data_IF_126127259702
#
_entry.id   IF_126127259702
#
_cell.length_a   1.000
_cell.length_b   1.000
_cell.length_c   1.000
_cell.angle_alpha   90.00
_cell.angle_beta   90.00
_cell.angle_gamma   90.00
#
_symmetry.space_group_name_H-M   'P 1'
#
loop_
_entity.id
_entity.type
_entity.pdbx_description
1 polymer ?
#
# COMPACT_ATOMS: atom_id res chain seq x y z
N UNK A 1 -65.05 -69.70 16.27
CA UNK A 1 -64.21 -68.57 16.42
C UNK A 1 -62.61 -68.79 16.36
N UNK A 2 -62.08 -68.29 15.21
CA UNK A 2 -60.68 -67.20 15.07
C UNK A 2 -60.60 -67.74 13.52
N UNK A 3 -60.09 -66.47 13.50
CA UNK A 3 -59.93 -66.30 11.49
C UNK A 3 -58.23 -66.02 11.90
N UNK A 4 -57.45 -66.23 11.19
CA UNK A 4 -56.01 -65.91 10.95
C UNK A 4 -55.95 -65.09 9.73
N UNK A 5 -55.40 -63.61 9.96
CA UNK A 5 -55.11 -62.74 9.24
C UNK A 5 -53.65 -62.90 8.82
N UNK A 6 -53.46 -63.25 7.82
CA UNK A 6 -51.78 -63.09 6.97
C UNK A 6 -51.26 -61.69 6.79
N UNK A 7 -50.38 -60.42 7.05
CA UNK A 7 -49.90 -59.14 6.83
C UNK A 7 -48.99 -59.24 5.79
N UNK A 8 -49.09 -58.76 4.80
CA UNK A 8 -48.13 -58.74 3.50
C UNK A 8 -47.28 -57.59 4.15
N UNK A 9 -46.01 -57.77 4.04
CA UNK A 9 -44.88 -56.84 4.15
C UNK A 9 -44.93 -55.90 2.79
N UNK A 10 -44.78 -54.87 2.68
CA UNK A 10 -44.16 -54.77 1.19
C UNK A 10 -43.02 -53.69 1.51
N UNK A 11 -41.58 -54.05 0.92
CA UNK A 11 -40.76 -53.51 0.87
C UNK A 11 -40.36 -52.52 0.13
N UNK A 12 -40.50 -51.17 0.14
CA UNK A 12 -40.03 -49.87 -0.63
C UNK A 12 -38.64 -49.52 -0.31
N UNK A 13 -38.39 -50.00 -1.70
CA UNK A 13 -36.53 -49.71 -2.28
C UNK A 13 -36.71 -48.32 -2.42
N UNK A 14 -36.21 -47.75 -1.29
CA UNK A 14 -35.40 -46.12 -1.77
C UNK A 14 -34.20 -46.11 -2.23
N UNK A 15 -34.43 -45.32 -3.47
CA UNK A 15 -33.27 -45.33 -4.54
C UNK A 15 -33.11 -43.52 -4.19
N UNK A 16 -31.51 -43.76 -3.31
CA UNK A 16 -30.82 -42.76 -2.71
C UNK A 16 -29.96 -41.90 -3.86
N UNK A 17 -30.04 -41.20 -4.99
CA UNK A 17 -29.47 -40.81 -5.70
C UNK A 17 -28.80 -39.63 -5.07
N UNK A 18 -27.22 -39.56 -5.01
CA UNK A 18 -26.30 -38.70 -4.42
C UNK A 18 -26.70 -36.83 -4.68
N UNK A 19 -26.84 -36.31 -3.74
CA UNK A 19 -27.07 -35.10 -4.57
C UNK A 19 -25.86 -34.32 -4.20
N UNK A 20 -25.15 -34.02 -5.31
CA UNK A 20 -23.50 -33.10 -5.30
C UNK A 20 -24.39 -31.44 -4.79
N UNK A 21 -24.14 -31.61 -3.55
CA UNK A 21 -24.02 -30.14 -3.02
C UNK A 21 -22.65 -29.34 -3.87
N UNK A 22 -23.77 -28.78 -5.02
CA UNK A 22 -22.68 -27.30 -5.45
C UNK A 22 -22.56 -26.45 -4.71
N UNK A 23 -21.29 -26.53 -4.25
CA UNK A 23 -21.06 -25.09 -3.35
C UNK A 23 -21.48 -23.97 -3.77
N UNK A 24 -22.06 -23.15 -3.18
CA UNK A 24 -23.00 -22.06 -3.44
C UNK A 24 -21.46 -21.20 -3.56
N UNK A 25 -21.99 -20.62 -5.21
CA UNK A 25 -20.75 -19.56 -5.31
C UNK A 25 -20.96 -18.15 -4.69
N UNK A 26 -20.26 -17.62 -4.04
CA UNK A 26 -19.95 -16.28 -3.08
C UNK A 26 -20.42 -15.54 -4.28
N UNK A 27 -21.44 -14.32 -3.38
CA UNK A 27 -22.33 -13.39 -4.16
C UNK A 27 -21.55 -12.10 -3.76
N UNK A 28 -20.86 -11.92 -2.91
CA UNK A 28 -20.32 -10.63 -2.16
C UNK A 28 -18.28 -10.48 -1.53
N UNK A 29 -18.19 -8.94 -1.69
CA UNK A 29 -16.69 -9.95 -1.69
C UNK A 29 -16.69 -8.14 -0.98
N UNK A 30 -15.66 -8.06 0.07
CA UNK A 30 -15.54 -6.94 0.90
C UNK A 30 -14.09 -7.05 1.07
N UNK A 31 -13.67 -5.40 0.67
CA UNK A 31 -11.96 -4.99 0.00
C UNK A 31 -12.02 -3.72 1.11
N UNK A 32 -10.73 -3.82 2.02
CA UNK A 32 -10.37 -2.84 2.09
C UNK A 32 -8.79 -2.40 2.14
N UNK A 33 -8.87 -1.51 1.50
CA UNK A 33 -7.88 -1.08 0.31
C UNK A 33 -7.50 0.20 0.62
N UNK A 34 -5.89 0.93 -0.19
CA UNK A 34 -5.60 2.30 0.47
C UNK A 34 -6.53 3.43 -0.15
N UNK A 35 -6.67 4.51 0.29
CA UNK A 35 -7.60 5.77 -0.51
C UNK A 35 -6.59 6.17 -1.77
N UNK A 36 -7.22 6.34 -3.08
CA UNK A 36 -6.75 6.88 -4.27
C UNK A 36 -6.09 6.00 -4.46
N UNK A 37 -6.45 4.56 -4.57
CA UNK A 37 -5.69 3.37 -5.42
C UNK A 37 -6.29 2.62 -6.15
N UNK A 38 -7.07 3.02 -6.67
CA UNK A 38 -7.83 1.90 -7.78
C UNK A 38 -8.61 2.56 -8.91
N UNK A 39 -8.35 1.92 -9.98
CA UNK A 39 -9.31 2.55 -11.09
C UNK A 39 -10.58 2.90 -11.11
N UNK A 40 -11.18 3.56 -11.71
CA UNK A 40 -12.97 3.80 -11.50
C UNK A 40 -13.81 2.62 -12.03
N UNK A 41 -13.08 1.86 -12.85
CA UNK A 41 -13.99 1.15 -13.68
C UNK A 41 -13.35 -0.49 -13.17
N UNK A 42 -12.50 -0.44 -12.11
CA UNK A 42 -12.22 -1.69 -11.48
C UNK A 42 -13.06 -2.65 -11.20
N UNK A 43 -13.81 -1.75 -10.61
CA UNK A 43 -15.11 -2.85 -9.54
C UNK A 43 -15.85 -3.03 -10.68
N UNK A 44 -16.72 -2.23 -11.42
CA UNK A 44 -17.85 -2.05 -12.69
C UNK A 44 -17.53 -3.49 -13.01
N UNK A 45 -16.29 -3.61 -13.84
CA UNK A 45 -15.90 -4.13 -14.35
C UNK A 45 -15.78 -5.91 -13.50
N UNK A 46 -15.06 -5.75 -12.52
CA UNK A 46 -15.17 -7.23 -11.99
C UNK A 46 -16.38 -7.70 -11.13
N UNK A 47 -17.69 -6.69 -10.98
CA UNK A 47 -19.03 -7.50 -10.84
C UNK A 47 -19.38 -8.09 -12.02
N UNK A 48 -19.31 -6.96 -13.07
CA UNK A 48 -19.98 -7.63 -14.10
C UNK A 48 -19.60 -9.04 -14.92
N UNK A 49 -18.41 -9.08 -14.47
CA UNK A 49 -17.53 -10.36 -15.03
C UNK A 49 -18.14 -11.64 -14.45
N UNK A 50 -18.09 -11.28 -13.35
CA UNK A 50 -18.22 -12.23 -11.78
C UNK A 50 -19.39 -12.33 -11.32
N UNK A 51 -20.39 -11.42 -11.37
CA UNK A 51 -21.63 -11.76 -10.47
C UNK A 51 -21.20 -11.15 -9.13
N UNK A 52 -20.47 -10.72 -8.34
CA UNK A 52 -20.24 -10.20 -7.39
C UNK A 52 -19.95 -9.04 -6.76
N UNK A 53 -20.85 -8.75 -5.95
CA UNK A 53 -20.98 -7.32 -5.38
C UNK A 53 -19.71 -7.29 -4.72
N UNK A 54 -18.81 -5.80 -4.91
CA UNK A 54 -17.56 -5.60 -4.38
C UNK A 54 -18.40 -4.38 -3.34
N UNK A 55 -18.12 -4.12 -1.65
CA UNK A 55 -17.98 -3.43 -1.05
C UNK A 55 -16.63 -3.66 -0.69
N UNK A 56 -16.45 -1.61 -1.20
CA UNK A 56 -14.81 -1.30 -1.16
C UNK A 56 -14.47 -0.02 0.26
N UNK A 57 -14.31 -0.41 1.29
CA UNK A 57 -13.76 0.76 1.74
C UNK A 57 -12.41 0.94 2.19
N UNK A 58 -12.13 2.09 1.75
CA UNK A 58 -10.86 2.37 2.35
C UNK A 58 -10.10 2.97 3.62
N UNK A 59 -8.86 3.24 3.52
CA UNK A 59 -7.26 3.80 4.88
C UNK A 59 -6.57 4.31 4.57
N UNK A 60 -5.84 5.28 5.43
CA UNK A 60 -4.37 5.82 4.85
C UNK A 60 -3.17 5.66 5.52
N UNK A 61 -3.59 4.67 6.81
CA UNK A 61 -2.09 3.97 7.70
C UNK A 61 -2.45 2.58 7.52
N UNK A 62 -1.16 1.71 7.60
CA UNK A 62 -1.35 0.41 8.30
C UNK A 62 -1.45 0.02 9.55
N UNK A 63 -1.24 1.11 10.48
CA UNK A 63 -1.19 1.19 11.94
C UNK A 63 -3.18 1.11 11.85
N UNK A 64 -4.21 2.05 10.83
CA UNK A 64 -5.42 1.74 10.88
C UNK A 64 -5.87 0.50 10.72
N UNK A 65 -5.38 -0.17 9.56
CA UNK A 65 -5.58 -1.44 9.27
C UNK A 65 -5.33 -2.60 10.44
N UNK A 66 -3.71 -2.72 10.42
CA UNK A 66 -3.47 -3.51 11.77
C UNK A 66 -4.34 -3.63 13.31
N UNK A 67 -5.21 -2.18 13.74
CA UNK A 67 -5.60 -2.21 14.88
C UNK A 67 -6.68 -2.87 13.94
N UNK A 68 -7.54 -2.47 13.08
CA UNK A 68 -9.36 -3.26 12.73
C UNK A 68 -8.86 -5.24 12.23
N UNK A 69 -7.90 -5.56 11.99
CA UNK A 69 -7.36 -6.80 11.65
C UNK A 69 -6.94 -7.59 13.21
N UNK A 70 -6.59 -7.12 14.14
CA UNK A 70 -6.66 -7.41 15.85
C UNK A 70 -7.64 -7.60 16.43
N UNK A 71 -8.19 -6.83 16.08
CA UNK A 71 -9.84 -7.30 17.02
C UNK A 71 -10.36 -8.44 16.44
N UNK A 72 -10.27 -9.38 15.50
CA UNK A 72 -10.90 -10.18 14.83
C UNK A 72 -12.13 -10.06 14.13
N UNK A 73 -12.62 -11.17 13.52
CA UNK A 73 -13.73 -10.86 12.65
C UNK A 73 -13.48 -8.78 11.80
N UNK A 74 -12.51 -8.77 11.02
CA UNK A 74 -12.41 -7.60 10.50
C UNK A 74 -13.73 -7.24 9.85
N UNK A 75 -14.33 -8.26 9.21
CA UNK A 75 -15.30 -7.89 8.20
C UNK A 75 -14.96 -7.84 6.78
N UNK A 76 -13.56 -7.91 6.53
CA UNK A 76 -13.38 -8.07 5.18
C UNK A 76 -12.26 -9.26 4.91
N UNK A 77 -12.71 -9.61 3.33
CA UNK A 77 -12.28 -10.56 2.18
C UNK A 77 -10.79 -10.51 1.99
N UNK A 78 -10.56 -9.47 1.41
CA UNK A 78 -9.49 -8.93 1.22
C UNK A 78 -8.80 -7.57 2.17
N UNK A 79 -7.53 -7.47 2.45
CA UNK A 79 -7.03 -6.51 2.79
C UNK A 79 -5.32 -6.20 2.10
N UNK A 80 -4.53 -4.97 1.93
CA UNK A 80 -4.31 -4.82 1.85
C UNK A 80 -2.86 -3.89 2.33
N UNK A 81 -2.14 -4.99 3.21
CA UNK A 81 -1.19 -3.92 3.90
C UNK A 81 0.25 -3.78 3.23
N UNK A 82 1.10 -3.02 3.92
CA UNK A 82 2.33 -2.98 3.32
C UNK A 82 3.00 -4.05 3.61
N UNK A 83 4.21 -4.60 2.62
CA UNK A 83 4.98 -5.88 3.27
C UNK A 83 5.63 -5.95 4.53
N UNK A 84 5.99 -5.01 4.97
CA UNK A 84 6.78 -5.08 6.08
C UNK A 84 5.53 -5.16 7.39
N UNK A 85 4.35 -4.69 7.21
CA UNK A 85 3.06 -5.16 8.11
C UNK A 85 2.71 -6.46 7.85
N UNK A 86 2.42 -7.12 6.66
CA UNK A 86 2.21 -8.33 6.10
C UNK A 86 2.78 -9.46 6.99
N UNK A 87 4.23 -9.16 7.12
CA UNK A 87 5.09 -10.35 7.19
C UNK A 87 4.76 -10.14 8.63
N UNK A 88 4.52 -9.29 9.95
CA UNK A 88 4.24 -9.36 11.23
C UNK A 88 2.81 -10.20 11.41
N UNK A 89 1.75 -9.95 10.72
CA UNK A 89 0.65 -9.97 10.47
C UNK A 89 0.36 -11.94 9.79
N UNK A 90 1.17 -12.27 9.35
CA UNK A 90 1.94 -13.51 9.30
C UNK A 90 2.02 -14.71 10.16
N UNK A 91 3.09 -13.41 10.64
CA UNK A 91 4.09 -14.37 12.01
C UNK A 91 2.82 -14.32 13.22
N UNK A 92 1.64 -13.35 13.08
CA UNK A 92 0.58 -13.36 14.07
C UNK A 92 -0.77 -14.36 13.66
N UNK A 93 -0.29 -14.74 12.44
CA UNK A 93 -1.81 -15.96 12.04
C UNK A 93 -2.82 -15.24 11.30
N UNK A 94 -2.55 -14.42 10.69
CA UNK A 94 -4.03 -13.32 10.85
C UNK A 94 -4.62 -13.76 9.13
N UNK A 95 -3.57 -14.19 8.13
CA UNK A 95 -4.10 -14.04 7.03
C UNK A 95 -4.10 -15.62 6.57
N UNK A 96 -4.78 -16.01 5.82
CA UNK A 96 -5.24 -17.62 5.47
C UNK A 96 -3.84 -17.86 4.20
N UNK A 97 -3.43 -19.07 4.25
CA UNK A 97 -2.81 -19.48 3.05
C UNK A 97 -3.33 -19.02 2.22
N UNK A 98 -3.04 -18.57 0.68
CA UNK A 98 -3.46 -18.77 -0.88
C UNK A 98 -3.48 -19.83 -1.53
N UNK A 99 -4.45 -20.44 -2.14
CA UNK A 99 -4.67 -21.49 -3.30
C UNK A 99 -4.02 -21.22 -4.26
N UNK A 100 -2.75 -20.95 -4.59
CA UNK A 100 -2.12 -20.60 -5.80
C UNK A 100 -2.99 -21.66 -7.19
N UNK A 101 -3.63 -22.71 -7.07
CA UNK A 101 -4.23 -23.62 -8.05
C UNK A 101 -5.23 -22.42 -8.72
N UNK A 102 -5.92 -21.56 -8.01
CA UNK A 102 -6.88 -20.79 -8.49
C UNK A 102 -6.45 -19.35 -8.93
N UNK A 103 -5.02 -18.90 -8.86
CA UNK A 103 -4.13 -18.11 -9.31
C UNK A 103 -3.31 -18.01 -10.49
N UNK A 104 -4.23 -18.59 -11.72
CA UNK A 104 -3.16 -18.74 -13.27
C UNK A 104 -2.63 -17.34 -13.47
N UNK A 105 -2.71 -16.59 -12.62
CA UNK A 105 -2.71 -14.87 -13.54
C UNK A 105 -1.11 -14.74 -12.96
N UNK A 106 -0.99 -15.02 -11.36
CA UNK A 106 -0.02 -15.26 -10.69
C UNK A 106 1.49 -15.34 -12.39
N UNK A 107 1.75 -16.36 -12.68
CA UNK A 107 2.76 -16.58 -14.09
C UNK A 107 3.13 -15.06 -14.56
N UNK A 108 2.09 -13.82 -14.44
CA UNK A 108 3.02 -12.85 -14.63
C UNK A 108 3.61 -11.51 -13.95
N UNK A 109 4.11 -12.42 -12.92
CA UNK A 109 4.18 -11.75 -11.54
C UNK A 109 6.15 -11.53 -11.99
N UNK A 110 6.84 -10.45 -11.95
CA UNK A 110 8.18 -10.17 -11.97
C UNK A 110 8.85 -11.29 -10.41
N UNK A 111 9.48 -12.55 -11.04
CA UNK A 111 10.27 -13.07 -10.14
C UNK A 111 11.52 -12.41 -8.93
N UNK A 112 11.73 -10.95 -9.48
CA UNK A 112 12.91 -10.27 -8.59
C UNK A 112 12.01 -9.55 -7.56
N UNK A 113 10.86 -8.89 -7.95
CA UNK A 113 10.06 -8.33 -7.16
C UNK A 113 9.05 -9.25 -6.20
N UNK A 114 8.75 -10.67 -6.70
CA UNK A 114 8.82 -11.49 -5.62
C UNK A 114 9.46 -12.04 -4.41
N UNK A 115 10.55 -12.08 -5.18
CA UNK A 115 11.74 -12.48 -4.58
C UNK A 115 12.12 -11.29 -3.22
N UNK A 116 11.64 -10.24 -3.37
CA UNK A 116 11.92 -9.54 -2.50
C UNK A 116 10.49 -9.17 -1.16
N UNK A 117 9.32 -9.55 -1.96
CA UNK A 117 8.17 -10.03 -0.80
C UNK A 117 8.38 -10.69 -0.42
N UNK A 118 9.17 -11.72 -0.71
CA UNK A 118 9.23 -13.48 -0.20
C UNK A 118 10.02 -13.07 1.37
N UNK A 119 10.69 -12.39 1.45
CA UNK A 119 11.37 -11.48 2.14
C UNK A 119 10.68 -11.37 3.76
N UNK A 120 9.30 -10.98 3.21
CA UNK A 120 7.76 -10.82 4.71
C UNK A 120 6.83 -11.83 4.75
N UNK A 121 6.91 -13.02 3.28
CA UNK A 121 6.51 -13.71 2.71
C UNK A 121 6.76 -14.55 2.90
N UNK A 122 7.39 -15.74 3.45
CA UNK A 122 8.43 -17.15 2.92
C UNK A 122 7.26 -17.65 2.03
N UNK A 123 8.18 -18.07 0.81
CA UNK A 123 7.35 -18.54 -0.24
C UNK A 123 6.09 -18.33 -0.70
N UNK A 124 6.08 -16.62 -0.31
CA UNK A 124 4.78 -15.87 -1.21
C UNK A 124 3.68 -16.82 -0.95
N UNK A 125 3.41 -17.25 0.55
CA UNK A 125 2.24 -18.17 0.39
C UNK A 125 1.32 -17.55 1.05
N UNK A 126 1.07 -16.49 1.46
CA UNK A 126 0.06 -15.51 1.98
C UNK A 126 -0.72 -15.15 1.23
N UNK A 127 0.62 -13.92 0.46
CA UNK A 127 0.14 -12.83 -0.22
C UNK A 127 0.28 -12.26 -1.70
N UNK A 128 0.04 -11.44 -2.58
CA UNK A 128 0.45 -11.12 -3.98
C UNK A 128 0.30 -9.89 -3.87
N UNK A 129 1.77 -9.00 -4.73
CA UNK A 129 2.01 -7.82 -4.68
C UNK A 129 0.44 -7.47 -5.44
N UNK A 130 -0.04 -6.27 -4.83
CA UNK A 130 -0.51 -4.69 -5.40
C UNK A 130 -0.17 -3.95 -6.04
N UNK A 131 0.43 -3.03 -5.46
CA UNK A 131 1.25 -2.16 -6.27
C UNK A 131 2.97 -2.06 -5.29
N UNK A 132 3.72 -1.15 -5.95
CA UNK A 132 4.92 -0.96 -4.81
C UNK A 132 5.20 1.04 -5.77
N UNK A 133 6.25 1.42 -4.42
CA UNK A 133 6.37 2.39 -4.30
C UNK A 133 7.78 3.02 -3.63
N UNK A 134 8.10 4.27 -3.76
CA UNK A 134 9.18 5.10 -2.84
C UNK A 134 8.34 6.32 -1.90
N UNK A 135 9.43 6.03 -1.20
CA UNK A 135 8.78 7.60 -0.22
C UNK A 135 9.47 8.97 -0.09
N UNK A 136 9.28 9.61 -0.77
CA UNK A 136 9.85 10.92 -1.40
C UNK A 136 9.57 12.48 -1.17
N UNK A 137 9.82 13.19 -1.87
CA UNK A 137 10.30 14.48 -1.24
C UNK A 137 9.03 15.00 -2.54
N UNK A 138 8.19 15.50 -2.60
CA UNK A 138 7.19 16.09 -3.55
C UNK A 138 6.95 17.65 -2.99
N UNK A 139 7.09 18.72 -4.03
CA UNK A 139 6.71 20.07 -4.03
C UNK A 139 6.26 20.76 -4.94
N UNK A 140 5.52 21.34 -4.83
CA UNK A 140 5.39 22.69 -5.62
C UNK A 140 6.39 23.19 -6.08
N UNK A 141 6.96 23.08 -7.07
CA UNK A 141 8.84 23.16 -7.64
C UNK A 141 8.55 24.83 -7.55
N UNK A 142 7.45 25.44 -8.40
CA UNK A 142 7.39 26.73 -8.66
C UNK A 142 8.13 27.61 -7.10
N UNK A 143 6.86 27.32 -5.88
CA UNK A 143 6.75 27.92 -5.14
C UNK A 143 8.39 27.82 -4.25
N UNK A 144 8.86 26.14 -3.99
CA UNK A 144 10.06 25.57 -3.71
C UNK A 144 11.31 26.42 -4.04
N UNK A 145 11.33 26.94 -5.51
CA UNK A 145 12.67 27.88 -5.66
C UNK A 145 12.75 29.32 -5.39
N UNK A 146 11.02 29.87 -5.68
CA UNK A 146 10.94 30.94 -5.24
C UNK A 146 11.28 31.25 -3.27
N UNK A 147 11.64 30.58 -2.89
CA UNK A 147 11.61 30.83 -1.43
C UNK A 147 12.78 30.14 -1.33
N UNK A 148 13.37 28.99 -1.61
CA UNK A 148 14.66 28.36 -1.44
C UNK A 148 15.97 28.52 -2.83
N UNK A 149 15.21 29.35 -3.64
CA UNK A 149 16.25 29.71 -4.70
C UNK A 149 16.06 28.92 -5.96
N UNK A 150 16.58 29.15 -7.01
CA UNK A 150 16.34 28.28 -8.56
C UNK A 150 17.39 27.17 -8.43
N UNK A 151 18.54 27.50 -7.96
CA UNK A 151 19.61 26.15 -7.94
C UNK A 151 19.28 25.34 -6.89
N UNK A 152 18.21 25.42 -5.90
CA UNK A 152 18.17 24.09 -4.95
C UNK A 152 18.33 23.11 -5.37
N UNK A 153 18.84 21.93 -4.90
CA UNK A 153 18.80 20.58 -4.99
C UNK A 153 17.59 19.69 -4.29
N UNK A 154 16.33 19.94 -5.31
CA UNK A 154 15.26 19.51 -4.64
C UNK A 154 14.91 17.96 -4.48
N UNK A 155 15.90 17.17 -4.66
CA UNK A 155 16.56 15.64 -4.71
C UNK A 155 17.38 15.98 -3.63
N UNK A 156 17.42 16.37 -2.83
CA UNK A 156 18.02 16.32 -1.39
C UNK A 156 17.14 16.12 -0.18
N UNK A 157 17.88 15.36 1.00
CA UNK A 157 17.29 15.13 1.89
C UNK A 157 17.50 16.41 2.89
N UNK A 158 18.50 17.34 2.58
CA UNK A 158 18.51 18.52 3.09
C UNK A 158 17.58 19.10 3.59
N UNK A 159 16.52 19.33 1.85
CA UNK A 159 15.54 20.27 1.91
C UNK A 159 14.51 20.06 3.40
N UNK A 160 14.72 18.48 3.59
CA UNK A 160 13.16 17.73 4.69
C UNK A 160 14.46 18.41 6.21
N UNK A 161 15.57 17.35 6.12
CA UNK A 161 16.31 17.43 7.58
C UNK A 161 17.05 18.36 7.92
N UNK A 162 17.26 19.50 6.90
CA UNK A 162 18.32 20.64 7.64
C UNK A 162 17.21 21.92 8.17
N UNK A 163 17.17 22.40 9.31
CA UNK A 163 16.74 23.21 9.93
C UNK A 163 16.47 24.62 8.92
N UNK A 164 17.54 24.70 8.00
CA UNK A 164 17.64 25.57 7.36
C UNK A 164 17.10 26.21 5.96
N UNK A 165 16.49 24.75 5.65
CA UNK A 165 16.17 24.46 5.12
C UNK A 165 14.27 24.73 5.00
N UNK A 166 14.27 23.50 5.85
CA UNK A 166 12.83 23.36 5.92
C UNK A 166 11.70 24.39 7.01
N UNK A 167 12.84 25.38 7.44
CA UNK A 167 11.87 26.57 7.95
C UNK A 167 11.50 27.65 7.03
N UNK A 168 12.04 27.80 5.90
CA UNK A 168 11.57 28.63 4.60
C UNK A 168 10.23 28.47 4.03
N UNK A 169 10.47 26.88 3.96
CA UNK A 169 9.14 26.02 3.26
C UNK A 169 8.06 26.08 4.29
N UNK A 170 8.00 26.59 5.68
CA UNK A 170 6.88 26.61 6.56
C UNK A 170 6.22 27.73 6.10
N UNK A 171 6.56 28.83 5.44
CA UNK A 171 6.00 29.79 4.90
C UNK A 171 5.10 29.88 3.59
N UNK A 172 5.04 28.25 3.26
CA UNK A 172 3.86 27.66 2.16
C UNK A 172 3.36 26.68 2.30
N UNK A 173 3.46 26.01 3.76
CA UNK A 173 3.09 24.74 4.14
C UNK A 173 3.84 23.63 3.98
N UNK A 174 3.93 22.72 5.10
CA UNK A 174 4.89 21.47 5.44
C UNK A 174 4.29 20.38 5.70
N UNK A 175 3.66 19.35 5.00
CA UNK A 175 3.24 18.37 5.08
C UNK A 175 4.11 16.58 5.16
N UNK A 176 4.01 15.95 6.28
CA UNK A 176 4.72 14.70 6.28
C UNK A 176 3.70 13.53 6.55
N UNK A 177 4.08 12.66 6.12
CA UNK A 177 3.27 11.39 6.11
C UNK A 177 3.13 11.17 7.62
N UNK A 178 1.68 11.36 7.98
CA UNK A 178 1.46 10.19 9.21
C UNK A 178 1.82 8.27 9.14
N UNK A 179 2.99 8.18 8.87
CA UNK A 179 4.00 6.56 8.57
C UNK A 179 5.27 6.56 9.25
N UNK A 180 4.83 6.05 10.89
CA UNK A 180 6.21 6.43 11.59
C UNK A 180 7.15 5.28 10.99
N UNK A 181 6.95 4.54 10.28
CA UNK A 181 8.33 3.39 9.72
C UNK A 181 8.70 4.21 8.42
N UNK A 182 8.18 4.61 7.79
CA UNK A 182 8.64 5.73 6.96
C UNK A 182 9.15 6.48 7.42
N UNK A 183 8.97 7.33 8.24
CA UNK A 183 9.79 8.73 8.83
C UNK A 183 11.07 8.55 9.06
N UNK A 184 10.82 7.17 10.17
CA UNK A 184 12.14 6.73 10.45
C UNK A 184 12.95 6.36 9.35
N UNK A 185 12.65 5.47 9.00
CA UNK A 185 13.61 4.85 7.81
C UNK A 185 14.18 5.78 7.31
N UNK A 186 13.52 6.77 6.77
CA UNK A 186 14.31 8.24 6.03
C UNK A 186 15.51 8.75 7.10
N UNK A 187 14.82 8.74 8.19
CA UNK A 187 15.87 9.87 9.40
C UNK A 187 17.05 8.95 9.70
N UNK A 188 16.73 7.49 9.97
CA UNK A 188 18.03 6.93 10.56
C UNK A 188 19.29 6.69 9.08
N UNK A 189 18.74 6.63 7.75
CA UNK A 189 19.22 6.93 6.81
C UNK A 189 20.54 7.91 6.37
N UNK A 190 19.62 9.17 6.61
CA UNK A 190 19.90 10.41 6.37
C UNK A 190 20.64 10.54 7.86
N UNK A 191 20.93 10.19 9.07
CA UNK A 191 21.90 10.17 10.09
C UNK A 191 23.32 9.26 9.99
N UNK A 192 23.08 8.33 8.85
CA UNK A 192 24.01 7.13 8.61
C UNK A 192 23.97 6.03 9.60
N UNK A 193 22.57 5.87 9.62
CA UNK A 193 22.32 4.39 10.39
C UNK A 193 21.59 3.22 9.47
N UNK A 194 21.52 2.38 9.66
CA UNK A 194 21.11 1.54 8.91
C UNK A 194 19.25 1.65 9.07
N UNK A 195 18.45 1.96 7.97
CA UNK A 195 17.12 2.03 7.75
C UNK A 195 16.37 1.61 8.30
N UNK A 196 16.86 0.28 8.34
CA UNK A 196 16.53 -1.10 9.83
C UNK A 196 16.86 -1.48 10.44
N UNK A 197 17.80 -0.35 10.88
CA UNK A 197 18.06 -0.71 12.44
C UNK A 197 17.14 -0.98 13.70
N UNK A 198 17.64 -2.00 14.42
CA UNK A 198 17.00 -2.89 15.55
C UNK A 198 17.65 -2.49 16.69
N UNK A 199 18.49 -1.30 17.09
CA UNK A 199 18.91 -0.61 18.17
C UNK A 199 18.11 0.38 18.71
N UNK A 200 17.66 0.36 19.73
CA UNK A 200 17.05 1.71 20.32
C UNK A 200 17.30 2.81 20.21
N UNK A 201 18.37 2.83 20.59
CA UNK A 201 19.46 4.00 20.69
C UNK A 201 19.55 4.33 19.20
N UNK A 202 19.52 4.71 18.17
CA UNK A 202 19.79 4.75 16.79
C UNK A 202 18.14 5.40 16.80
N UNK A 203 17.25 5.26 17.16
CA UNK A 203 15.47 5.71 16.76
C UNK A 203 15.36 6.98 18.01
N UNK A 204 16.42 6.44 18.73
CA UNK A 204 16.73 8.23 19.81
C UNK A 204 17.00 9.44 19.05
N UNK A 205 18.18 8.80 18.74
CA UNK A 205 19.25 9.58 17.93
C UNK A 205 18.19 10.23 16.52
N UNK A 206 17.41 9.21 15.76
CA UNK A 206 16.99 10.03 14.65
C UNK A 206 15.81 10.71 15.28
N UNK A 207 15.12 10.24 16.17
CA UNK A 207 13.75 11.07 17.20
C UNK A 207 14.50 12.92 17.15
N UNK A 208 15.71 12.92 17.95
CA UNK A 208 16.18 14.41 18.16
C UNK A 208 16.99 15.04 16.98
N UNK A 209 17.12 14.39 15.83
CA UNK A 209 17.25 14.88 14.51
C UNK A 209 15.95 15.08 14.36
N UNK A 210 15.00 14.56 14.36
CA UNK A 210 13.75 14.94 13.63
C UNK A 210 12.98 16.47 14.64
N UNK A 211 13.30 16.23 15.72
CA UNK A 211 12.75 17.26 16.55
C UNK A 211 13.16 18.64 16.31
N UNK A 212 14.48 18.76 15.45
CA UNK A 212 14.71 20.26 15.09
C UNK A 212 13.95 20.40 13.38
N UNK A 213 13.08 19.61 13.30
CA UNK A 213 12.60 20.40 12.41
C UNK A 213 10.78 20.21 12.59
N UNK A 214 10.23 19.64 13.41
CA UNK A 214 9.05 19.59 13.81
C UNK A 214 8.32 20.50 13.97
N UNK A 215 9.17 21.91 14.77
CA UNK A 215 8.19 23.39 14.94
C UNK A 215 8.01 23.90 13.03
N UNK A 216 8.45 23.33 11.67
CA UNK A 216 7.98 23.91 10.49
C UNK A 216 7.00 22.63 9.70
N UNK A 217 6.68 21.67 10.40
CA UNK A 217 6.12 20.80 9.50
C UNK A 217 4.96 21.25 10.13
N UNK A 218 3.77 21.53 9.19
CA UNK A 218 2.40 22.31 9.59
C UNK A 218 1.24 20.71 9.92
N UNK A 219 1.43 19.84 8.82
CA UNK A 219 0.37 18.90 9.64
C UNK A 219 1.30 17.33 8.87
N UNK A 220 0.60 16.52 9.74
CA UNK A 220 0.91 14.98 9.88
C UNK A 220 -0.36 14.20 8.75
N UNK A 221 -0.30 14.32 7.68
CA UNK A 221 -1.29 13.82 6.92
C UNK A 221 -0.71 12.24 5.93
N UNK A 222 -1.77 11.49 5.61
CA UNK A 222 -1.18 10.27 4.97
C UNK A 222 -2.75 10.34 3.32
N UNK A 223 -2.92 11.40 3.56
CA UNK A 223 -3.88 11.00 2.35
C UNK A 223 -4.35 12.43 1.74
N UNK A 224 -4.88 13.53 2.64
CA UNK A 224 -5.35 14.97 2.24
C UNK A 224 -4.37 15.63 1.47
N UNK A 225 -2.90 15.08 1.56
CA UNK A 225 -2.02 16.13 1.43
C UNK A 225 -2.35 16.28 0.01
N UNK A 226 -2.31 15.14 -1.27
CA UNK A 226 -3.02 15.46 -2.77
C UNK A 226 -3.47 16.46 -3.07
N UNK A 227 -4.40 17.02 -2.62
CA UNK A 227 -5.49 17.97 -2.58
C UNK A 227 -4.70 19.59 -2.46
N UNK A 228 -3.58 19.35 -0.92
CA UNK A 228 -3.15 20.55 -0.81
C UNK A 228 -2.23 21.10 -1.46
N UNK A 229 -1.21 20.17 -1.93
CA UNK A 229 -0.58 20.24 -3.34
C UNK A 229 -1.05 20.81 -4.61
N UNK A 230 -1.99 20.45 -4.73
CA UNK A 230 -3.44 20.64 -5.96
C UNK A 230 -3.70 22.02 -5.59
N UNK A 231 -4.05 22.06 -4.13
CA UNK A 231 -4.52 24.17 -4.09
C UNK A 231 -3.50 24.40 -3.82
N UNK A 232 -2.04 24.17 -3.59
CA UNK A 232 -1.37 25.12 -3.17
C UNK A 232 -1.16 25.50 -1.66
N UNK A 233 -1.86 24.61 -1.03
CA UNK A 233 -2.00 24.69 0.46
C UNK A 233 -0.72 24.30 1.05
N UNK A 234 -0.62 23.29 0.42
CA UNK A 234 1.14 22.97 0.83
C UNK A 234 2.66 23.20 0.23
N UNK A 235 3.25 23.58 -0.29
CA UNK A 235 4.72 23.52 -1.19
C UNK A 235 5.29 22.08 -0.85
N UNK A 236 5.68 21.66 0.19
CA UNK A 236 6.26 20.50 0.07
C UNK A 236 5.63 19.35 0.61
N UNK A 237 5.45 18.01 1.01
CA UNK A 237 5.20 16.80 1.11
C UNK A 237 6.40 15.62 1.20
N UNK A 238 6.82 15.50 2.12
CA UNK A 238 7.22 14.15 2.23
C UNK A 238 5.92 12.91 2.27
N UNK A 239 6.22 12.24 1.18
CA UNK A 239 4.80 11.51 0.41
C UNK A 239 5.45 10.53 -0.17
N UNK A 240 4.16 9.45 -1.07
CA UNK A 240 4.36 8.40 -1.25
C UNK A 240 4.35 9.05 -3.48
N UNK A 241 5.23 8.16 -3.87
CA UNK A 241 5.57 8.72 -4.80
C UNK A 241 3.58 8.64 -6.35
N UNK A 242 3.55 7.47 -6.32
CA UNK A 242 2.05 7.70 -7.05
C UNK A 242 1.39 8.86 -6.59
N UNK A 243 0.89 9.05 -5.22
CA UNK A 243 0.32 10.04 -4.85
C UNK A 243 0.84 12.03 -5.18
N UNK A 244 2.21 11.52 -4.92
CA UNK A 244 2.24 13.41 -5.59
C UNK A 244 1.73 12.99 -7.49
N UNK A 245 2.38 12.12 -8.11
CA UNK A 245 1.98 12.18 -9.22
C UNK A 245 0.28 12.25 -9.95
N UNK A 246 -0.59 12.00 -8.93
CA UNK A 246 -2.13 11.86 -8.85
C UNK A 246 -1.74 13.51 -8.69
N UNK A 247 -1.05 14.25 -7.76
CA UNK A 247 -1.30 15.89 -7.30
C UNK A 247 -0.93 16.38 -8.74
N UNK A 248 0.88 16.07 -9.71
CA UNK A 248 0.77 16.75 -10.17
C UNK A 248 -0.54 16.45 -11.60
N UNK A 249 -0.74 15.37 -11.71
CA UNK A 249 -2.13 15.31 -13.11
C UNK A 249 -3.36 16.14 -13.13
N UNK A 250 -3.46 15.90 -11.55
CA UNK A 250 -5.09 17.03 -10.94
C UNK A 250 -4.54 18.24 -11.22
N UNK A 251 -3.35 18.88 -10.81
CA UNK A 251 -2.83 20.62 -10.93
C UNK A 251 -2.72 20.94 -12.38
N UNK A 252 -2.54 19.97 -13.05
CA UNK A 252 -2.30 20.07 -14.79
C UNK A 252 -3.83 20.36 -15.30
N UNK A 253 -4.67 19.15 -15.24
CA UNK A 253 -6.45 19.50 -15.41
C UNK A 253 -6.79 20.62 -14.78
N UNK A 254 -6.15 21.22 -13.41
CA UNK A 254 -7.03 22.17 -12.99
C UNK A 254 -6.50 23.50 -13.29
N UNK A 255 -5.18 23.32 -14.18
CA UNK A 255 -4.97 24.67 -14.92
C UNK A 255 -3.69 25.43 -13.89
N UNK A 256 -3.23 24.60 -12.81
CA UNK A 256 -2.56 25.54 -12.00
C UNK A 256 -1.22 26.39 -12.35
N UNK A 257 -0.91 27.54 -11.56
CA UNK A 257 -0.27 28.27 -12.28
C UNK A 257 1.24 27.41 -11.72
N UNK A 258 1.05 26.79 -11.47
CA UNK A 258 2.58 26.23 -10.96
C UNK A 258 2.93 24.49 -11.38
N UNK A 259 4.29 24.22 -11.16
CA UNK A 259 4.22 22.59 -11.44
C UNK A 259 4.43 21.79 -9.84
N UNK A 260 3.91 20.72 -9.62
CA UNK A 260 3.75 20.04 -9.22
C UNK A 260 4.86 18.71 -9.39
N UNK A 261 5.75 18.21 -8.55
CA UNK A 261 6.74 17.25 -9.54
C UNK A 261 7.04 16.16 -8.08
N UNK A 262 7.41 15.16 -8.03
CA UNK A 262 8.26 14.37 -7.04
C UNK A 262 9.77 13.54 -7.23
N UNK A 263 10.65 14.25 -6.36
CA UNK A 263 12.01 13.35 -6.23
C UNK A 263 12.39 12.36 -5.37
N UNK A 264 12.71 11.55 -5.93
CA UNK A 264 13.57 10.48 -4.83
C UNK A 264 15.18 11.25 -4.62
N UNK A 265 15.23 11.63 -2.91
CA UNK A 265 16.67 11.94 -2.97
C UNK A 265 17.85 11.21 -3.54
N UNK A 266 18.96 12.09 -3.79
CA UNK A 266 20.42 11.81 -3.81
C UNK A 266 20.33 10.47 -2.53
N UNK A 267 21.45 9.26 -2.66
CA UNK A 267 21.44 8.26 -1.27
C UNK A 267 20.41 7.31 -1.25
N UNK A 268 19.06 7.55 -2.10
CA UNK A 268 18.24 6.81 -1.73
C UNK A 268 16.82 6.96 -1.10
N UNK A 269 16.04 6.49 -1.30
CA UNK A 269 14.22 6.44 -0.24
C UNK A 269 14.09 5.37 0.25
N UNK A 270 12.79 5.31 1.21
CA UNK A 270 12.09 4.10 1.58
C UNK A 270 11.33 3.46 0.11
N UNK A 271 11.54 2.08 -0.05
CA UNK A 271 10.84 1.20 -1.34
C UNK A 271 9.79 0.68 -0.69
N UNK A 272 8.68 0.13 -0.41
CA UNK A 272 7.77 -0.85 0.09
C UNK A 272 6.96 -1.31 -1.64
N UNK A 273 6.20 -2.35 -0.74
CA UNK A 273 4.78 -3.05 -1.74
C UNK A 273 4.05 -2.99 -0.84
N UNK A 274 3.01 -2.83 -1.54
CA UNK A 274 1.68 -3.09 -1.04
C UNK A 274 0.98 -4.54 -1.02
N UNK A 275 0.44 -5.41 -0.31
CA UNK A 275 0.41 -6.37 -0.70
C UNK A 275 -1.13 -7.39 -0.73
N UNK A 276 -1.55 -8.28 -1.31
CA UNK A 276 -3.40 -8.57 -1.25
C UNK A 276 -2.72 -9.29 -0.34
N UNK A 277 -3.71 -9.36 0.82
CA UNK A 277 -3.85 -10.67 1.49
C UNK A 277 -5.51 -11.24 2.15
N UNK A 278 -5.60 -12.84 2.24
CA UNK A 278 -6.94 -12.88 2.65
C UNK A 278 -6.66 -13.30 4.16
N UNK A 279 -7.36 -12.66 5.16
CA UNK A 279 -7.64 -12.72 6.36
C UNK A 279 -8.27 -14.29 6.64
N UNK A 280 -8.05 -15.06 7.55
CA UNK A 280 -8.60 -16.40 7.99
C UNK A 280 -9.54 -16.33 8.01
N UNK A 281 -10.47 -15.27 8.86
CA UNK A 281 -11.74 -14.84 9.26
C UNK A 281 -12.35 -14.66 7.76
N UNK A 282 -12.06 -14.33 6.86
CA UNK A 282 -13.02 -14.32 5.31
C UNK A 282 -13.71 -15.00 5.32
N UNK A 283 -15.31 -14.44 5.08
CA UNK A 283 -16.24 -15.19 4.66
C UNK A 283 -17.06 -15.81 3.12
N UNK A 284 -15.97 -14.55 2.11
CA UNK A 284 -16.19 -14.68 0.85
C UNK A 284 -15.03 -15.18 0.36
N UNK A 285 -14.23 -16.25 0.10
CA UNK A 285 -12.66 -16.38 0.00
C UNK A 285 -12.51 -16.73 -1.44
N UNK A 286 -13.89 -17.41 -1.92
CA UNK A 286 -13.79 -18.38 -3.30
C UNK A 286 -13.72 -16.75 -4.05
N UNK A 287 -14.70 -16.07 -4.00
CA UNK A 287 -14.56 -14.52 -4.08
C UNK A 287 -13.21 -13.76 -4.65
N UNK A 288 -12.52 -14.03 -3.17
CA UNK A 288 -11.61 -12.89 -2.41
C UNK A 288 -10.53 -13.41 -3.81
N UNK A 289 -9.89 -14.84 -3.78
CA UNK A 289 -9.26 -15.65 -4.67
C UNK A 289 -9.41 -14.88 -6.45
N UNK A 290 -10.82 -15.06 -6.94
CA UNK A 290 -11.34 -14.55 -7.74
C UNK A 290 -10.42 -12.85 -7.89
N UNK A 291 -10.88 -12.30 -7.23
CA UNK A 291 -10.50 -10.38 -7.01
C UNK A 291 -8.76 -10.63 -7.41
N UNK A 292 -8.01 -11.29 -6.48
CA UNK A 292 -6.84 -11.70 -6.73
C UNK A 292 -6.51 -11.97 -7.89
N UNK A 293 -6.58 -12.83 -8.78
CA UNK A 293 -6.56 -13.28 -9.90
C UNK A 293 -7.04 -11.93 -10.90
N UNK A 294 -8.56 -11.62 -11.13
CA UNK A 294 -8.95 -10.66 -11.75
C UNK A 294 -7.79 -9.37 -11.64
N UNK A 295 -7.07 -8.92 -10.61
CA UNK A 295 -6.36 -7.72 -10.68
C UNK A 295 -5.29 -8.20 -10.93
N UNK A 296 -4.23 -8.99 -11.24
CA UNK A 296 -3.37 -9.59 -11.95
C UNK A 296 -3.74 -9.79 -13.70
N UNK A 297 -4.63 -9.36 -14.27
CA UNK A 297 -4.84 -9.52 -15.40
C UNK A 297 -4.34 -8.03 -16.15
N UNK A 298 -2.89 -8.87 -16.67
CA UNK A 298 -2.21 -7.46 -17.49
C UNK A 298 -3.03 -6.20 -17.82
N UNK A 299 -4.02 -6.27 -18.54
CA UNK A 299 -4.38 -4.93 -18.62
C UNK A 299 -5.85 -4.49 -17.61
N UNK A 300 -6.27 -5.34 -16.48
CA UNK A 300 -6.91 -4.65 -15.77
C UNK A 300 -5.68 -3.98 -14.23
N UNK A 301 -4.44 -4.40 -14.53
CA UNK A 301 -3.29 -4.07 -13.65
C UNK A 301 -2.97 -2.64 -13.97
N UNK A 302 -2.73 -2.61 -15.42
CA UNK A 302 -2.35 -1.25 -16.56
C UNK A 302 -3.04 -0.37 -15.83
N UNK A 303 -4.76 -0.28 -16.29
CA UNK A 303 -5.26 0.25 -15.84
C UNK A 303 -5.59 0.97 -14.97
N UNK A 304 -5.58 0.31 -13.51
CA UNK A 304 -4.84 1.16 -12.42
C UNK A 304 -3.56 1.68 -12.14
N UNK A 305 -2.35 0.86 -12.68
CA UNK A 305 -1.43 1.84 -12.62
C UNK A 305 -1.29 3.45 -13.86
N UNK A 306 -2.08 3.28 -14.71
CA UNK A 306 -2.67 4.81 -15.35
C UNK A 306 -3.53 5.33 -14.50
N UNK A 307 -4.65 5.02 -13.42
CA UNK A 307 -4.84 5.52 -12.60
C UNK A 307 -4.61 6.35 -11.49
N UNK A 308 -3.64 5.48 -10.77
CA UNK A 308 -2.96 6.12 -9.50
C UNK A 308 -1.23 6.25 -9.31
N UNK A 309 -0.65 6.02 -10.90
CA UNK A 309 0.56 5.89 -11.17
C UNK A 309 1.58 5.23 -9.54
N UNK A 310 1.52 4.22 -9.29
CA UNK A 310 1.98 3.59 -8.68
C UNK A 310 2.43 1.90 -9.69
N UNK A 311 3.34 1.50 -10.16
CA UNK A 311 4.25 0.19 -10.67
C UNK A 311 3.38 -0.65 -10.31
N UNK A 312 2.89 -1.96 -10.57
CA UNK A 312 2.59 -3.17 -10.21
C UNK A 312 3.55 -4.25 -10.15
N UNK A 313 3.61 -4.95 -9.50
CA UNK A 313 4.44 -6.08 -9.55
C UNK A 313 4.30 -6.88 -11.40
N UNK A 314 3.17 -6.64 -12.19
CA UNK A 314 3.08 -7.52 -12.85
C UNK A 314 4.01 -7.47 -14.39
N UNK A 315 4.92 -7.87 -15.15
CA UNK A 315 5.61 -7.65 -15.75
C UNK A 315 4.74 -7.49 -17.78
N UNK A 316 3.71 -8.64 -17.44
CA UNK A 316 3.11 -8.21 -18.84
C UNK A 316 2.24 -7.22 -18.66
N UNK A 317 1.40 -6.46 -17.68
CA UNK A 317 0.84 -5.25 -17.63
C UNK A 317 2.00 -3.64 -18.00
N UNK A 318 3.06 -3.31 -17.73
CA UNK A 318 3.53 -2.68 -18.32
C UNK A 318 3.35 -2.38 -19.64
N UNK A 319 3.04 -3.47 -20.53
CA UNK A 319 3.17 -3.44 -22.38
C UNK A 319 2.26 -2.64 -22.13
N UNK A 320 0.96 -2.46 -21.56
CA UNK A 320 -0.31 -1.90 -21.61
C UNK A 320 -0.66 -0.49 -20.52
N UNK A 321 0.17 -0.22 -20.14
CA UNK A 321 0.70 1.18 -19.16
C UNK A 321 0.96 2.71 -20.22
N UNK A 322 0.32 3.69 -19.84
CA UNK A 322 0.55 4.27 -20.91
C UNK A 322 1.55 5.28 -20.97
N UNK A 323 1.96 5.52 -22.68
CA UNK A 323 3.72 5.58 -22.26
C UNK A 323 4.28 7.00 -21.63
N UNK A 324 3.34 7.72 -21.35
CA UNK A 324 3.93 9.33 -20.46
C UNK A 324 3.90 8.35 -18.90
N UNK A 325 2.87 7.60 -18.04
CA UNK A 325 3.63 6.77 -17.12
C UNK A 325 4.25 6.28 -17.30
N UNK A 326 4.33 4.97 -18.44
CA UNK A 326 5.88 4.45 -18.08
C UNK A 326 6.81 4.47 -18.20
N UNK A 327 6.88 5.98 -18.66
CA UNK A 327 8.47 6.63 -19.19
C UNK A 327 8.82 7.59 -17.62
N UNK A 328 7.56 7.80 -16.70
CA UNK A 328 7.92 8.52 -15.69
C UNK A 328 8.79 8.54 -14.46
N UNK A 329 10.23 8.82 -14.21
CA UNK A 329 10.82 8.03 -13.43
C UNK A 329 10.79 8.43 -11.82
N UNK A 330 9.52 8.88 -11.46
CA UNK A 330 8.78 9.27 -10.38
C UNK A 330 7.55 8.00 -10.27
N UNK A 331 7.54 7.12 -11.54
CA UNK A 331 6.68 5.85 -11.63
C UNK A 331 7.48 4.41 -11.47
N UNK A 332 8.38 4.69 -12.65
CA UNK A 332 9.33 3.65 -12.54
C UNK A 332 10.58 4.29 -12.88
N UNK A 333 11.54 4.22 -11.66
CA UNK A 333 12.95 4.67 -11.29
C UNK A 333 13.75 4.39 -12.42
N UNK A 334 15.09 4.74 -12.54
CA UNK A 334 15.93 3.57 -13.40
C UNK A 334 16.88 2.56 -12.40
N UNK A 335 17.48 1.90 -13.61
CA UNK A 335 18.10 1.20 -12.49
C UNK A 335 18.96 1.51 -11.16
N UNK A 336 19.91 2.36 -12.06
CA UNK A 336 20.60 3.27 -10.83
C UNK A 336 19.98 3.83 -9.78
N UNK A 337 18.77 4.51 -9.55
CA UNK A 337 17.89 4.73 -8.94
C UNK A 337 17.43 3.77 -7.71
N UNK A 338 16.83 2.76 -8.28
CA UNK A 338 16.55 1.43 -7.75
C UNK A 338 17.68 0.60 -6.82
N UNK A 339 19.03 0.91 -7.15
CA UNK A 339 19.59 0.52 -6.71
C UNK A 339 20.47 1.41 -5.00
N UNK A 340 19.90 2.27 -4.82
CA UNK A 340 19.77 3.38 -3.68
C UNK A 340 18.89 3.40 -2.94
N UNK A 341 17.64 2.44 -3.08
CA UNK A 341 16.21 2.80 -2.43
C UNK A 341 16.28 1.07 -1.41
N UNK A 342 16.09 1.86 0.02
CA UNK A 342 16.12 0.89 0.96
C UNK A 342 14.93 -0.03 1.10
N UNK A 343 14.75 -1.20 1.01
CA UNK A 343 13.26 -2.12 1.15
C UNK A 343 12.61 -1.81 3.00
N UNK A 344 11.75 -1.51 2.95
CA UNK A 344 11.23 -1.53 4.48
C UNK A 344 10.65 -2.90 4.99
N UNK A 345 11.09 -2.96 5.89
CA UNK A 345 11.20 -4.97 6.70
C UNK A 345 10.21 -4.59 7.41
N UNK A 346 9.61 -6.02 8.07
CA UNK A 346 9.64 -6.13 9.49
C UNK A 346 10.21 -5.84 10.47
N UNK A 347 10.26 -5.06 11.28
CA UNK A 347 10.68 -4.69 12.66
C UNK A 347 10.06 -5.93 13.93
N UNK A 348 10.86 -6.00 14.90
CA UNK A 348 10.73 -6.80 15.88
C UNK A 348 9.90 -5.56 16.85
N UNK A 349 9.00 -6.45 17.53
CA UNK A 349 7.98 -6.09 18.13
C UNK A 349 7.83 -4.72 18.99
N UNK A 350 9.55 -5.21 20.12
CA UNK A 350 9.91 -4.05 20.54
C UNK A 350 10.43 -2.64 20.11
N UNK A 351 10.94 -3.05 19.05
CA UNK A 351 11.17 -1.29 18.28
C UNK A 351 10.13 -0.96 17.44
N UNK A 352 9.37 -1.58 17.13
CA UNK A 352 7.75 -1.24 16.59
C UNK A 352 7.23 -0.20 17.61
N UNK A 353 7.38 -0.55 18.80
CA UNK A 353 6.60 -0.57 20.07
C UNK A 353 7.15 0.98 20.28
N UNK A 354 8.65 0.69 20.28
CA UNK A 354 9.35 2.18 20.40
C UNK A 354 9.19 2.90 19.68
N UNK A 355 9.21 3.16 18.35
CA UNK A 355 8.79 3.72 16.91
C UNK A 355 7.70 4.51 17.14
N UNK A 356 6.38 3.53 17.03
CA UNK A 356 4.89 4.26 17.74
C UNK A 356 5.21 5.29 18.75
N UNK A 357 5.81 4.96 19.91
CA UNK A 357 5.97 5.87 21.17
C UNK A 357 6.63 7.05 20.46
N UNK A 358 7.90 7.30 19.89
CA UNK A 358 8.74 8.18 19.89
C UNK A 358 8.04 9.15 18.75
N UNK A 359 7.00 8.32 17.83
CA UNK A 359 6.25 8.59 16.92
C UNK A 359 5.05 9.87 17.60
N UNK A 360 4.72 9.01 18.30
CA UNK A 360 3.36 10.11 19.06
C UNK A 360 3.97 11.47 19.93
N UNK A 361 5.21 11.15 20.31
CA UNK A 361 6.53 12.33 21.22
C UNK A 361 6.45 13.28 20.01
N UNK A 362 7.23 13.18 18.75
CA UNK A 362 7.32 14.05 17.95
C UNK A 362 6.40 14.11 17.34
N UNK A 363 5.15 13.76 17.01
CA UNK A 363 3.84 14.63 16.87
C UNK A 363 3.18 15.26 17.57
N UNK A 364 3.72 15.10 19.01
CA UNK A 364 3.05 15.67 20.27
C UNK A 364 3.77 17.61 19.91
N UNK A 365 5.47 17.48 19.94
CA UNK A 365 5.86 18.42 19.81
C UNK A 365 6.82 18.78 20.98
N UNK A 366 7.00 17.68 21.64
CA UNK A 366 7.33 17.43 23.48
C UNK A 366 8.91 16.94 22.50
#
# INVERSE_FOLDING_TARGET
MKRRVVGQVAALVLCATPWLTAAAKDTQLNVYNWSDYIAKDTIPNFSKQTGVQVKYDNYDSDDTLQAKLLTGNSGYDIVVPTSNYAGKQIAAGIFAPLDKSKLPNLKYLDPSLMALVAGADPGNKYTVPWAYGTTGLGYNVTKAQQILGKNVPLDSWDVLFKPENISKLKACGVSVLDAPDQMFAAALHYIGKDPMSTNPADYRAALEMMKKIRPYITQFNSSGYINDLVGGDVCFAYGWSGDVVIAKHRAVDAKKPFKVEYYIPKGGAPVWFDVMAIPKDAKNKEAALEWINYIETPQVHAAITNAVYYPSANLEARKYVDKDVANDPAVYPSPEVIKTLFLLKPLPPEIQRLQTRLWTEFKSGR
#
